data_IF_541723388677
#
_entry.id   IF_541723388677
#
_cell.length_a   1.000
_cell.length_b   1.000
_cell.length_c   1.000
_cell.angle_alpha   90.00
_cell.angle_beta   90.00
_cell.angle_gamma   90.00
#
_symmetry.space_group_name_H-M   'P 1'
#
loop_
_entity.id
_entity.type
_entity.pdbx_description
1 polymer ?
#
# COMPACT_ATOMS: atom_id res chain seq x y z
N UNK A 1 -2.47 16.33 13.13
CA UNK A 1 -3.28 15.10 12.55
C UNK A 1 -4.53 15.14 12.54
N UNK A 2 -5.60 14.69 11.55
CA UNK A 2 -6.79 14.50 11.64
C UNK A 2 -7.72 12.92 11.97
N UNK A 3 -8.51 13.51 12.35
CA UNK A 3 -9.17 12.12 13.22
C UNK A 3 -10.33 11.69 13.60
N UNK A 4 -11.05 10.74 13.23
CA UNK A 4 -12.05 10.45 13.47
C UNK A 4 -12.33 9.24 14.36
N UNK A 5 -12.81 8.60 15.61
CA UNK A 5 -12.93 8.19 16.11
C UNK A 5 -14.03 6.94 15.51
N UNK A 6 -14.10 5.80 16.27
CA UNK A 6 -14.99 4.56 16.09
C UNK A 6 -16.31 4.96 17.04
N UNK A 7 -16.65 6.03 17.45
CA UNK A 7 -17.67 6.53 18.17
C UNK A 7 -18.22 7.58 17.44
N UNK A 8 -17.91 7.96 16.16
CA UNK A 8 -18.40 9.13 15.39
C UNK A 8 -19.46 8.27 13.96
N UNK A 9 -20.30 8.81 13.67
CA UNK A 9 -21.05 8.30 12.70
C UNK A 9 -20.40 8.18 11.75
N UNK A 10 -20.72 7.15 10.24
CA UNK A 10 -20.10 6.99 9.39
C UNK A 10 -20.29 8.20 8.54
N UNK A 11 -21.13 9.22 8.50
CA UNK A 11 -21.47 10.36 7.92
C UNK A 11 -20.07 11.51 8.31
N UNK A 12 -19.85 11.16 9.18
CA UNK A 12 -18.63 12.43 10.17
C UNK A 12 -17.74 11.53 9.21
N UNK A 13 -17.13 10.35 9.52
CA UNK A 13 -16.10 9.63 8.72
C UNK A 13 -15.44 10.15 7.01
N UNK A 14 -17.07 9.68 6.71
CA UNK A 14 -16.97 10.54 5.07
C UNK A 14 -16.87 11.61 4.89
N UNK A 15 -17.68 13.04 5.62
CA UNK A 15 -17.15 14.08 5.65
C UNK A 15 -15.85 14.76 5.87
N UNK A 16 -15.03 13.98 6.93
CA UNK A 16 -13.81 14.48 7.20
C UNK A 16 -13.01 13.77 6.79
N UNK A 17 -13.05 12.51 5.73
CA UNK A 17 -12.11 12.63 4.31
C UNK A 17 -12.56 13.00 3.72
N UNK A 18 -13.89 13.53 2.67
CA UNK A 18 -13.52 14.62 2.21
C UNK A 18 -13.35 16.28 2.07
N UNK A 19 -13.33 16.73 3.20
CA UNK A 19 -12.64 17.56 3.71
C UNK A 19 -10.70 17.46 3.85
N UNK A 20 -10.44 16.14 4.02
CA UNK A 20 -9.19 16.38 4.24
C UNK A 20 -8.68 16.04 2.29
N UNK A 21 -9.26 15.25 1.31
CA UNK A 21 -9.01 15.46 0.22
C UNK A 21 -9.02 16.63 -0.44
N UNK A 22 -9.87 17.39 -0.33
CA UNK A 22 -10.10 18.48 -1.07
C UNK A 22 -9.05 19.78 -0.80
N UNK A 23 -8.82 19.58 0.82
CA UNK A 23 -7.49 20.27 1.26
C UNK A 23 -6.35 19.84 0.41
N UNK A 24 -6.01 18.21 0.16
CA UNK A 24 -5.32 17.89 0.08
C UNK A 24 -4.77 18.40 -1.61
N UNK A 25 -6.35 18.85 -2.52
CA UNK A 25 -5.89 18.44 -3.50
C UNK A 25 -6.13 19.86 -3.78
N UNK A 26 -6.18 21.43 -3.21
CA UNK A 26 -5.96 22.49 -3.08
C UNK A 26 -4.20 23.06 -3.26
N UNK A 27 -3.36 22.30 -2.10
CA UNK A 27 -2.04 22.87 -1.31
C UNK A 27 -1.47 21.92 -2.99
N UNK A 28 -2.35 20.80 -4.00
CA UNK A 28 -0.84 20.19 -5.06
C UNK A 28 -1.20 21.16 -5.73
N UNK A 29 -2.17 21.87 -5.77
CA UNK A 29 -2.76 23.21 -7.26
C UNK A 29 -1.99 24.11 -6.85
N UNK A 30 -1.37 24.73 -5.97
CA UNK A 30 -0.43 25.34 -5.09
C UNK A 30 1.37 24.95 -5.51
N UNK A 31 1.27 23.90 -6.05
CA UNK A 31 2.78 23.03 -6.49
C UNK A 31 3.16 22.64 -4.64
N UNK A 32 2.47 22.14 -3.95
CA UNK A 32 2.82 21.12 -2.88
C UNK A 32 3.08 19.80 -3.76
N UNK A 33 3.81 18.93 -2.94
CA UNK A 33 3.89 17.50 -2.48
C UNK A 33 2.86 17.63 -0.94
N UNK A 34 2.17 16.77 -1.39
CA UNK A 34 1.07 16.45 -0.04
C UNK A 34 1.28 14.75 -0.04
N UNK A 35 1.61 14.33 1.36
CA UNK A 35 1.33 13.07 1.63
C UNK A 35 0.01 13.02 2.88
N UNK A 36 -0.65 11.76 1.85
CA UNK A 36 -2.03 11.31 2.57
C UNK A 36 -1.54 10.07 3.84
N UNK A 37 -1.08 9.99 4.79
CA UNK A 37 -1.24 8.34 5.41
C UNK A 37 -2.58 8.28 5.88
N UNK A 38 -3.24 7.30 5.53
CA UNK A 38 -4.80 6.56 6.00
C UNK A 38 -5.21 5.84 6.88
N UNK A 39 -5.44 5.29 7.61
CA UNK A 39 -5.56 4.23 9.04
C UNK A 39 -6.78 3.88 9.31
N UNK A 40 -7.98 3.38 8.18
CA UNK A 40 -7.74 2.51 7.27
C UNK A 40 -8.93 2.90 6.11
N UNK A 41 -8.27 2.13 4.56
CA UNK A 41 -9.39 2.64 3.30
C UNK A 41 -10.33 1.35 3.60
N UNK A 42 -10.04 0.77 4.18
CA UNK A 42 -10.96 -0.40 4.29
C UNK A 42 -12.03 0.09 5.18
N UNK A 43 -12.17 0.73 6.28
CA UNK A 43 -12.70 1.59 7.28
C UNK A 43 -13.32 2.61 6.60
N UNK A 44 -12.99 3.27 6.09
CA UNK A 44 -13.70 4.41 5.03
C UNK A 44 -14.65 3.97 4.07
N UNK A 45 -14.10 2.70 2.85
CA UNK A 45 -15.28 2.01 1.99
C UNK A 45 -16.17 1.59 2.98
N UNK A 46 -16.08 0.94 4.31
CA UNK A 46 -17.27 0.56 5.02
C UNK A 46 -18.61 1.96 5.24
N UNK A 47 -17.88 2.92 5.72
CA UNK A 47 -18.54 4.14 6.15
C UNK A 47 -19.08 4.85 4.83
N UNK A 48 -18.41 4.73 3.47
CA UNK A 48 -19.43 5.15 2.43
C UNK A 48 -20.53 3.79 1.47
N UNK A 49 -20.34 2.49 2.52
CA UNK A 49 -21.32 1.49 1.84
C UNK A 49 -22.12 1.73 2.78
N UNK A 50 -22.22 2.06 4.20
CA UNK A 50 -23.20 2.68 5.05
C UNK A 50 -24.31 3.79 5.03
N UNK A 51 -23.51 4.55 3.84
CA UNK A 51 -24.39 6.22 3.91
C UNK A 51 -24.79 6.57 2.77
N UNK A 52 -24.18 5.58 1.31
CA UNK A 52 -24.52 5.39 -0.02
C UNK A 52 -26.01 4.65 0.19
N UNK A 53 -27.41 5.20 -0.43
CA UNK A 53 -28.44 4.98 -0.93
C UNK A 53 -28.37 3.73 -1.40
N UNK A 54 -29.42 2.89 -1.15
CA UNK A 54 -29.01 1.72 -2.05
C UNK A 54 -29.34 1.49 -3.47
N UNK A 55 -28.52 0.83 -4.00
CA UNK A 55 -28.53 0.58 -5.75
C UNK A 55 -29.55 -0.28 -6.49
N UNK A 56 -30.16 -1.31 -5.41
CA UNK A 56 -30.71 -2.26 -5.75
C UNK A 56 -29.27 -3.68 -6.21
N UNK A 57 -28.54 -2.93 -6.43
CA UNK A 57 -27.57 -4.49 -6.63
C UNK A 57 -25.71 -4.46 -5.55
N UNK A 58 -26.57 -5.38 -4.79
CA UNK A 58 -26.12 -5.80 -4.06
C UNK A 58 -24.54 -6.52 -4.57
N UNK A 59 -23.28 -6.50 -4.89
CA UNK A 59 -22.22 -7.08 -4.86
C UNK A 59 -22.15 -8.55 -3.50
N UNK A 60 -21.16 -9.39 -4.09
CA UNK A 60 -20.80 -10.33 -2.96
C UNK A 60 -20.16 -9.72 -1.78
N UNK A 61 -20.07 -9.89 -0.61
CA UNK A 61 -19.91 -9.60 0.51
C UNK A 61 -21.16 -8.40 1.22
N UNK A 62 -22.20 -7.78 0.50
CA UNK A 62 -23.05 -7.07 0.85
C UNK A 62 -22.74 -6.00 0.73
N UNK A 63 -21.61 -6.02 -0.50
CA UNK A 63 -21.34 -4.50 -0.83
C UNK A 63 -22.00 -3.69 -1.70
N UNK A 64 -22.64 -2.80 -1.79
CA UNK A 64 -23.42 -1.97 -2.40
C UNK A 64 -22.68 -1.45 -3.90
N UNK A 65 -22.27 -1.99 -5.13
CA UNK A 65 -22.18 -1.43 -6.19
C UNK A 65 -21.66 -0.17 -6.83
N UNK A 66 -22.56 1.00 -6.09
CA UNK A 66 -21.99 2.25 -6.12
C UNK A 66 -21.18 2.94 -4.62
N UNK A 67 -21.03 1.74 -3.74
CA UNK A 67 -20.37 2.38 -2.01
C UNK A 67 -19.04 2.40 -2.24
N UNK A 68 -18.41 1.47 -3.38
CA UNK A 68 -17.05 1.32 -4.14
C UNK A 68 -16.87 2.86 -5.00
N UNK A 69 -17.19 3.63 -5.77
CA UNK A 69 -17.05 4.50 -5.98
C UNK A 69 -16.23 5.43 -5.74
N UNK A 70 -17.00 6.44 -4.82
CA UNK A 70 -16.26 7.53 -3.69
C UNK A 70 -15.39 6.97 -3.27
N UNK A 71 -14.86 5.79 -2.45
CA UNK A 71 -13.73 5.77 -1.82
C UNK A 71 -12.74 5.16 -3.16
N UNK A 72 -12.81 4.46 -4.44
CA UNK A 72 -11.97 4.57 -5.50
C UNK A 72 -10.85 5.97 -5.68
N UNK A 73 -12.39 6.81 -6.16
CA UNK A 73 -12.01 8.47 -6.35
C UNK A 73 -11.49 9.04 -5.34
N UNK A 74 -11.51 8.39 -3.97
CA UNK A 74 -10.25 8.94 -3.23
C UNK A 74 -9.30 8.48 -2.60
N UNK A 75 -9.13 7.34 -3.40
CA UNK A 75 -7.82 6.88 -3.38
C UNK A 75 -6.66 6.77 -4.48
N UNK A 76 -7.69 7.15 -5.67
CA UNK A 76 -7.42 7.50 -7.30
C UNK A 76 -7.27 8.78 -7.25
N UNK A 77 -7.09 9.45 -6.54
CA UNK A 77 -6.66 10.57 -6.08
C UNK A 77 -5.22 10.93 -6.35
N UNK A 78 -4.86 10.13 -5.77
CA UNK A 78 -3.16 9.90 -5.80
C UNK A 78 -2.57 10.16 -7.06
N UNK A 79 -1.67 10.74 -7.11
CA UNK A 79 -0.72 10.88 -8.41
C UNK A 79 0.46 11.86 -8.51
N UNK A 80 0.82 11.71 -9.34
CA UNK A 80 2.18 13.20 -9.75
C UNK A 80 1.59 14.01 -10.89
N UNK A 81 1.79 15.16 -10.52
CA UNK A 81 1.76 15.86 -11.51
C UNK A 81 2.93 16.83 -12.22
N UNK A 82 2.96 16.44 -13.40
CA UNK A 82 4.18 17.14 -14.09
C UNK A 82 4.52 19.13 -14.00
N UNK A 83 2.76 19.76 -14.29
CA UNK A 83 3.51 20.81 -13.67
C UNK A 83 3.26 21.15 -12.56
N UNK A 84 2.46 20.28 -11.66
CA UNK A 84 1.96 20.57 -10.11
C UNK A 84 2.92 20.21 -9.20
N UNK A 85 2.24 20.03 -7.87
CA UNK A 85 2.99 18.85 -7.15
C UNK A 85 2.53 17.88 -7.20
N UNK A 86 2.79 17.03 -6.36
CA UNK A 86 2.58 15.89 -6.45
C UNK A 86 1.49 15.41 -4.59
N UNK A 87 0.65 14.39 -4.90
CA UNK A 87 -0.83 13.92 -4.45
C UNK A 87 0.15 12.25 -3.82
N UNK A 88 0.41 12.07 -2.84
CA UNK A 88 0.63 10.48 -2.25
C UNK A 88 -0.11 10.74 -1.15
N UNK A 89 -0.66 9.10 -1.80
CA UNK A 89 -1.29 8.57 -0.49
C UNK A 89 -1.45 6.92 -0.26
N UNK A 90 -0.82 6.73 0.96
CA UNK A 90 -0.56 5.93 1.72
C UNK A 90 -1.60 5.38 2.46
N UNK A 91 -2.34 3.93 2.35
CA UNK A 91 -3.35 3.65 3.09
C UNK A 91 -3.33 2.48 3.51
N UNK A 92 -4.02 1.72 5.09
CA UNK A 92 -3.42 0.24 5.40
C UNK A 92 -4.71 -0.34 4.88
N UNK A 93 -4.90 -1.23 4.42
CA UNK A 93 -5.72 -2.39 4.17
C UNK A 93 -6.18 -3.25 5.51
N UNK A 94 -7.67 -4.00 5.27
CA UNK A 94 -7.20 -4.83 6.62
C UNK A 94 -7.46 -5.94 5.70
N UNK A 95 -6.85 -7.27 5.73
CA UNK A 95 -7.17 -8.47 5.06
C UNK A 95 -7.81 -9.48 6.35
N UNK A 96 -7.93 -11.06 5.57
CA UNK A 96 -7.46 -11.66 6.57
C UNK A 96 -9.11 -11.70 7.83
N UNK A 97 -10.13 -10.83 7.97
CA UNK A 97 -10.45 -10.31 9.31
C UNK A 97 -11.79 -11.46 8.81
N UNK A 98 -11.93 -12.24 7.99
CA UNK A 98 -13.11 -13.34 8.45
C UNK A 98 -14.30 -12.51 7.71
N UNK A 99 -14.46 -11.15 7.24
CA UNK A 99 -15.09 -10.78 6.51
C UNK A 99 -15.28 -10.91 4.56
N UNK A 100 -16.22 -11.46 4.21
CA UNK A 100 -16.12 -11.39 2.57
C UNK A 100 -16.56 -9.43 2.18
N UNK A 101 -17.01 -8.88 2.89
CA UNK A 101 -17.33 -7.22 2.48
C UNK A 101 -15.28 -7.13 2.60
N UNK A 102 -14.91 -7.14 3.51
CA UNK A 102 -13.43 -6.67 3.37
C UNK A 102 -12.71 -7.07 2.14
N UNK A 103 -12.06 -8.54 1.77
CA UNK A 103 -11.98 -9.44 0.81
C UNK A 103 -12.56 -8.59 -0.58
N UNK A 104 -13.58 -8.39 -0.90
CA UNK A 104 -14.63 -7.32 -1.76
C UNK A 104 -13.47 -6.10 -2.06
N UNK A 105 -13.29 -5.47 -0.91
CA UNK A 105 -13.07 -4.09 -1.03
C UNK A 105 -11.75 -4.26 -0.74
N UNK A 106 -10.77 -5.22 -0.06
CA UNK A 106 -9.38 -5.48 -0.74
C UNK A 106 -9.03 -5.71 -2.04
N UNK A 107 -9.77 -6.72 -3.04
CA UNK A 107 -9.51 -6.84 -4.55
C UNK A 107 -9.71 -5.93 -5.19
N UNK A 108 -11.10 -4.62 -4.86
CA UNK A 108 -11.20 -3.25 -5.43
C UNK A 108 -10.26 -2.55 -5.23
N UNK A 109 -8.96 -2.43 -4.66
CA UNK A 109 -8.22 -1.31 -4.55
C UNK A 109 -7.03 -1.80 -4.67
N UNK A 110 -6.68 -3.33 -4.85
CA UNK A 110 -5.82 -3.73 -5.36
C UNK A 110 -5.66 -3.47 -6.62
N UNK A 111 -6.61 -3.41 -7.45
CA UNK A 111 -6.48 -2.82 -9.28
C UNK A 111 -6.43 -1.29 -9.05
N UNK A 112 -6.82 -1.09 -7.81
CA UNK A 112 -6.61 0.69 -7.98
C UNK A 112 -4.80 1.19 -7.78
N UNK A 113 -4.58 1.18 -6.65
CA UNK A 113 -2.81 1.62 -6.45
C UNK A 113 -1.99 0.88 -6.94
N UNK A 114 -0.72 1.41 -6.93
CA UNK A 114 0.25 0.97 -7.85
C UNK A 114 1.47 0.64 -7.14
N UNK A 115 1.08 0.62 -5.91
CA UNK A 115 2.39 0.20 -4.76
C UNK A 115 1.69 -0.85 -3.59
N UNK A 116 2.17 -2.05 -3.29
CA UNK A 116 1.74 -3.11 -2.26
C UNK A 116 2.70 -3.47 -1.22
N UNK A 117 2.55 -2.94 0.13
CA UNK A 117 3.14 -3.41 1.14
C UNK A 117 2.53 -4.83 1.75
N UNK A 118 3.15 -5.79 1.93
CA UNK A 118 2.33 -6.86 2.46
C UNK A 118 2.78 -7.38 3.66
N UNK A 119 1.64 -7.34 4.54
CA UNK A 119 2.46 -7.72 5.98
C UNK A 119 2.18 -9.10 6.27
N UNK A 120 2.57 -9.85 7.20
CA UNK A 120 2.44 -11.61 7.04
C UNK A 120 2.36 -11.64 8.69
N UNK A 121 1.13 -11.81 9.48
CA UNK A 121 1.04 -12.24 10.25
C UNK A 121 1.54 -13.52 10.95
N UNK A 122 2.09 -14.58 10.31
CA UNK A 122 2.93 -15.31 11.14
C UNK A 122 4.19 -14.76 11.69
N UNK A 123 4.99 -13.78 11.00
CA UNK A 123 5.63 -13.10 11.41
C UNK A 123 6.30 -12.50 12.50
N UNK A 124 4.79 -11.33 12.28
CA UNK A 124 4.16 -10.79 13.95
C UNK A 124 4.42 -12.19 15.17
N UNK A 125 3.63 -12.76 14.41
CA UNK A 125 3.37 -13.81 16.13
C UNK A 125 4.63 -14.42 16.40
N UNK A 126 5.54 -14.41 15.61
CA UNK A 126 7.39 -14.84 16.01
C UNK A 126 7.69 -13.48 16.23
N UNK A 127 7.43 -12.36 16.68
CA UNK A 127 7.62 -10.99 16.83
C UNK A 127 9.38 -10.99 16.15
N UNK A 128 9.10 -11.34 14.88
CA UNK A 128 9.85 -10.81 13.54
C UNK A 128 9.33 -9.39 13.50
N UNK A 129 10.08 -8.47 13.57
CA UNK A 129 9.84 -7.01 12.95
C UNK A 129 11.07 -6.33 12.08
N UNK A 130 10.55 -5.37 10.85
CA UNK A 130 9.38 -5.69 10.39
C UNK A 130 9.20 -6.85 9.54
N UNK A 131 7.40 -7.12 9.56
CA UNK A 131 6.65 -8.40 9.68
C UNK A 131 6.41 -8.03 8.17
N UNK A 132 7.40 -7.69 7.31
CA UNK A 132 7.05 -7.35 5.64
C UNK A 132 7.38 -8.64 4.78
N UNK A 133 5.96 -8.87 3.87
CA UNK A 133 6.28 -10.30 3.63
C UNK A 133 7.17 -9.60 2.13
N UNK A 134 8.34 -9.31 1.85
CA UNK A 134 8.73 -8.65 0.59
C UNK A 134 8.63 -10.06 -0.56
N UNK A 135 8.32 -10.48 -0.83
CA UNK A 135 7.99 -11.38 -2.01
C UNK A 135 6.47 -11.18 -2.41
N UNK A 136 5.67 -11.02 -1.51
CA UNK A 136 4.57 -10.26 -2.06
C UNK A 136 4.12 -8.69 -2.02
N UNK A 137 5.64 -8.39 -2.05
CA UNK A 137 4.96 -6.76 -1.98
C UNK A 137 6.14 -6.08 -3.20
N UNK A 138 5.25 -5.00 -3.55
CA UNK A 138 6.04 -4.75 -5.27
C UNK A 138 5.49 -3.12 -5.53
N UNK A 139 6.11 -2.46 -6.39
CA UNK A 139 5.57 -1.26 -6.56
C UNK A 139 5.55 -1.34 -8.26
N UNK A 140 4.62 -0.88 -8.92
CA UNK A 140 4.77 -0.92 -10.65
C UNK A 140 5.60 0.16 -10.78
N UNK A 141 6.05 0.26 -12.39
CA UNK A 141 7.38 1.17 -12.75
C UNK A 141 8.18 0.93 -11.78
N UNK A 142 8.92 0.96 -10.97
CA UNK A 142 10.10 0.68 -9.74
C UNK A 142 11.29 0.97 -10.66
N UNK A 143 11.46 1.34 -11.64
CA UNK A 143 12.63 1.87 -12.84
C UNK A 143 12.11 3.24 -13.12
N UNK A 144 11.15 3.51 -12.99
CA UNK A 144 11.11 4.82 -12.99
C UNK A 144 12.00 5.84 -11.21
N UNK A 145 11.75 4.92 -10.42
CA UNK A 145 11.97 5.40 -8.77
C UNK A 145 13.54 4.75 -8.57
N UNK A 146 14.06 3.94 -9.18
CA UNK A 146 15.59 3.10 -8.42
C UNK A 146 16.30 3.47 -9.57
N UNK A 147 17.76 3.24 -9.50
CA UNK A 147 19.04 3.38 -10.41
C UNK A 147 18.93 1.99 -11.51
N UNK A 148 19.09 1.85 -12.44
CA UNK A 148 19.62 1.01 -12.94
C UNK A 148 20.60 -0.07 -12.24
N UNK A 149 21.40 0.19 -11.13
CA UNK A 149 22.27 -0.83 -10.95
C UNK A 149 21.41 -1.64 -9.19
N UNK A 150 20.46 0.36 -9.16
CA UNK A 150 19.61 -0.75 -7.94
C UNK A 150 18.32 -2.31 -8.13
N UNK A 151 17.78 -1.60 -9.60
CA UNK A 151 16.99 -2.92 -10.01
C UNK A 151 17.63 -3.71 -10.30
N UNK A 152 18.87 -3.74 -10.88
CA UNK A 152 19.38 -5.22 -11.06
C UNK A 152 20.06 -5.67 -9.40
N UNK A 153 20.26 -5.08 -8.44
CA UNK A 153 20.52 -5.85 -7.47
C UNK A 153 19.10 -6.30 -6.59
N UNK A 154 17.75 -5.39 -6.86
CA UNK A 154 16.74 -5.98 -6.50
C UNK A 154 16.13 -7.46 -7.15
N UNK A 155 16.26 -7.24 -8.52
CA UNK A 155 16.67 -8.38 -9.46
C UNK A 155 17.04 -9.34 -9.15
N UNK A 156 18.36 -9.77 -8.50
CA UNK A 156 18.93 -10.36 -7.71
C UNK A 156 18.62 -11.33 -6.62
N UNK A 157 18.47 -10.22 -5.46
CA UNK A 157 17.52 -10.73 -4.38
C UNK A 157 15.93 -11.60 -4.65
N UNK A 158 15.25 -10.99 -5.74
CA UNK A 158 13.82 -11.78 -5.65
C UNK A 158 14.36 -13.10 -6.21
N UNK A 159 15.33 -12.78 -7.46
CA UNK A 159 15.61 -14.98 -7.93
C UNK A 159 16.41 -15.44 -6.88
N UNK A 160 17.20 -14.98 -5.50
CA UNK A 160 17.88 -15.39 -4.64
C UNK A 160 16.54 -16.02 -3.65
N UNK A 161 15.34 -15.58 -3.20
CA UNK A 161 14.31 -15.28 -2.18
C UNK A 161 13.43 -16.61 -3.02
N UNK A 162 13.59 -16.33 -4.20
CA UNK A 162 12.61 -17.17 -5.15
C UNK A 162 11.57 -19.09 -4.64
N UNK A 163 12.98 -19.50 -4.17
CA UNK A 163 12.89 -21.12 -4.00
C UNK A 163 12.96 -21.23 -2.45
N UNK A 164 12.75 -19.76 -1.53
CA UNK A 164 12.97 -19.77 -0.12
C UNK A 164 11.25 -19.42 0.26
N UNK A 165 11.12 -20.22 1.35
CA UNK A 165 9.85 -19.40 2.09
C UNK A 165 9.51 -18.29 2.29
N UNK A 166 8.24 -17.58 2.33
CA UNK A 166 8.17 -16.33 2.89
C UNK A 166 9.02 -15.59 4.00
N UNK A 167 8.70 -16.59 5.00
CA UNK A 167 9.05 -16.37 6.13
C UNK A 167 11.21 -16.24 6.20
N UNK A 168 11.23 -17.03 5.85
CA UNK A 168 12.93 -17.40 5.48
C UNK A 168 13.59 -16.21 4.85
N UNK A 169 13.10 -15.35 3.85
CA UNK A 169 13.44 -15.13 2.82
C UNK A 169 13.18 -13.86 3.74
N UNK A 170 12.59 -13.12 4.39
CA UNK A 170 11.94 -12.06 4.91
C UNK A 170 13.43 -11.80 6.44
N UNK A 171 13.38 -12.82 7.09
CA UNK A 171 14.55 -13.10 8.23
C UNK A 171 15.75 -13.75 7.32
N UNK A 172 16.25 -14.05 6.58
CA UNK A 172 17.09 -13.63 5.61
C UNK A 172 17.39 -12.20 5.41
N UNK A 173 16.84 -11.54 4.70
CA UNK A 173 17.34 -10.18 4.52
C UNK A 173 17.25 -9.35 5.83
N UNK A 174 16.37 -9.01 6.66
CA UNK A 174 16.57 -8.53 8.03
C UNK A 174 18.15 -8.96 8.70
N UNK A 175 18.39 -9.62 8.64
CA UNK A 175 19.66 -10.36 9.27
C UNK A 175 20.77 -10.07 8.56
N UNK A 176 20.87 -9.78 7.29
CA UNK A 176 21.67 -9.41 6.15
C UNK A 176 22.25 -7.70 6.63
N UNK A 177 20.84 -6.98 6.17
CA UNK A 177 20.30 -5.68 6.60
C UNK A 177 20.82 -5.25 7.96
N UNK A 178 20.71 -6.00 8.72
CA UNK A 178 21.24 -5.84 10.24
C UNK A 178 22.86 -5.28 10.45
N UNK A 179 23.37 -6.29 9.76
CA UNK A 179 24.97 -6.52 10.07
C UNK A 179 24.96 -5.22 8.47
N UNK A 180 24.82 -4.24 8.29
CA UNK A 180 24.98 -3.28 7.30
C UNK A 180 24.76 -1.95 7.87
N UNK A 181 25.70 -0.63 7.77
CA UNK A 181 25.61 0.45 8.19
C UNK A 181 24.16 1.19 7.47
N UNK A 182 23.99 0.80 6.09
CA UNK A 182 23.06 1.54 5.50
C UNK A 182 22.45 0.11 3.96
N UNK A 183 21.57 0.84 3.35
CA UNK A 183 21.37 -0.06 2.02
C UNK A 183 22.18 -0.19 1.09
N UNK A 184 22.80 0.82 1.22
CA UNK A 184 24.39 1.16 0.11
C UNK A 184 25.07 0.06 0.11
N UNK A 185 25.94 0.10 1.39
CA UNK A 185 27.19 -0.96 1.99
C UNK A 185 26.42 -2.95 2.27
N UNK A 186 24.34 -2.66 2.05
CA UNK A 186 23.92 -3.58 2.13
C UNK A 186 24.12 -4.32 0.61
N UNK A 187 23.65 -3.35 -0.50
CA UNK A 187 23.56 -3.32 -2.02
C UNK A 187 25.15 -3.96 -2.85
N UNK A 188 26.16 -3.02 -2.36
CA UNK A 188 27.27 -3.59 -2.42
C UNK A 188 27.69 -4.56 -1.91
N UNK A 189 27.39 -5.40 -0.44
CA UNK A 189 28.13 -6.30 -0.28
C UNK A 189 27.68 -7.83 -1.13
N UNK A 190 26.16 -7.53 -2.04
CA UNK A 190 25.59 -8.52 -2.86
C UNK A 190 26.83 -8.58 -4.35
N UNK A 191 27.64 -9.34 -3.82
CA UNK A 191 28.57 -9.70 -4.77
C UNK A 191 28.22 -10.16 -5.93
N UNK A 192 27.64 -9.85 -7.32
CA UNK A 192 26.69 -10.67 -8.35
C UNK A 192 28.39 -11.43 -9.40
N UNK A 193 28.26 -12.50 -9.06
CA UNK A 193 29.21 -13.29 -9.01
C UNK A 193 28.63 -14.36 -9.84
N UNK A 194 27.83 -14.07 -11.24
CA UNK A 194 27.07 -14.32 -12.49
C UNK A 194 26.58 -13.46 -13.33
N UNK A 195 27.52 -12.88 -14.05
CA UNK A 195 27.31 -12.30 -15.26
C UNK A 195 28.52 -11.96 -15.53
N UNK A 196 29.61 -12.99 -15.87
CA UNK A 196 30.56 -12.88 -17.31
C UNK A 196 29.89 -14.42 -17.56
N UNK A 197 29.68 -14.07 -18.95
CA UNK A 197 29.24 -15.22 -20.11
C UNK A 197 27.78 -15.18 -20.16
N UNK A 198 27.08 -14.26 -21.11
CA UNK A 198 26.64 -14.32 -22.31
C UNK A 198 26.17 -13.18 -23.17
#
# INVERSE_FOLDING_TARGET
>A
VIASTFDEQATRHVQVAEMVLEKARRLVEHKKDVVILLDSITRLARAYNQTVPTSGKILSGGVDSNALHKPKRFFGAARNIEHGGSLTIVATALIETGSRMDEVIFEEFKGTGNMELSLDRRLADKRVYPAFNVKKSSTRKEDLLLTVEELNKMWVLRKVMSPMDDLESTEMIVDKMRKTKNNEAFLKGMNTSGTRDM
#
